data_IF_374226811547
#
_entry.id   IF_374226811547
#
_cell.length_a   1.000
_cell.length_b   1.000
_cell.length_c   1.000
_cell.angle_alpha   90.00
_cell.angle_beta   90.00
_cell.angle_gamma   90.00
#
_symmetry.space_group_name_H-M   'P 1'
#
loop_
_entity.id
_entity.type
_entity.pdbx_description
1 polymer ?
#
# COMPACT_ATOMS: atom_id res chain seq x y z
N UNK A 1 -9.87 27.27 -34.82
CA UNK A 1 -10.18 26.52 -33.81
C UNK A 1 -8.52 25.88 -33.35
N UNK A 2 -7.66 26.65 -33.01
CA UNK A 2 -6.41 25.76 -32.30
C UNK A 2 -6.96 24.71 -31.20
N UNK A 3 -6.44 23.26 -31.60
CA UNK A 3 -6.29 22.32 -31.14
C UNK A 3 -5.35 22.66 -29.64
N UNK A 4 -5.22 22.54 -28.87
CA UNK A 4 -4.30 23.10 -27.29
C UNK A 4 -3.96 21.96 -27.10
N UNK A 5 -2.30 21.41 -27.46
CA UNK A 5 -1.76 20.53 -26.93
C UNK A 5 -2.54 19.73 -25.64
N UNK A 6 -3.52 19.13 -25.26
CA UNK A 6 -3.52 18.24 -24.39
C UNK A 6 -1.79 17.17 -24.00
N UNK A 7 -0.97 17.74 -23.76
CA UNK A 7 0.26 17.17 -23.40
C UNK A 7 -0.28 17.58 -21.79
N UNK A 8 -0.29 15.96 -21.21
CA UNK A 8 -0.45 15.78 -20.37
C UNK A 8 1.07 16.01 -19.20
N UNK A 9 1.27 16.63 -18.74
CA UNK A 9 2.70 17.23 -18.23
C UNK A 9 3.37 15.87 -17.76
N UNK A 10 3.50 14.65 -18.40
CA UNK A 10 4.73 13.71 -18.28
C UNK A 10 5.91 14.30 -17.61
N UNK A 11 6.18 14.28 -16.64
CA UNK A 11 7.54 13.94 -16.04
C UNK A 11 8.60 13.40 -16.18
N UNK A 12 9.75 13.50 -16.83
CA UNK A 12 10.28 12.38 -17.17
C UNK A 12 10.89 12.00 -15.59
N UNK A 13 11.06 10.33 -15.72
CA UNK A 13 11.42 9.27 -14.53
C UNK A 13 13.07 10.68 -13.72
N UNK A 14 14.04 10.42 -14.87
CA UNK A 14 15.08 10.83 -14.65
C UNK A 14 15.14 12.32 -13.53
N UNK A 15 13.93 13.25 -13.69
CA UNK A 15 13.87 14.24 -12.87
C UNK A 15 13.51 14.38 -12.08
N UNK A 16 13.04 13.13 -11.56
CA UNK A 16 11.73 12.83 -10.23
C UNK A 16 12.88 12.44 -8.96
N UNK A 17 12.83 12.97 -7.55
CA UNK A 17 13.69 12.86 -6.66
C UNK A 17 12.95 11.41 -6.24
N UNK A 18 13.95 10.56 -6.05
CA UNK A 18 13.91 8.93 -5.32
C UNK A 18 12.91 8.87 -4.34
N UNK A 19 13.12 10.10 -3.16
CA UNK A 19 11.59 10.14 -2.34
C UNK A 19 10.67 10.25 -2.54
N UNK A 20 10.24 11.28 -3.98
CA UNK A 20 8.55 11.00 -4.72
C UNK A 20 8.93 9.80 -5.54
N UNK A 21 9.75 9.03 -5.94
CA UNK A 21 9.30 7.76 -6.71
C UNK A 21 8.73 6.80 -5.93
N UNK A 22 9.33 6.69 -4.70
CA UNK A 22 9.07 5.52 -3.63
C UNK A 22 8.04 6.06 -3.11
N UNK A 23 7.49 7.63 -2.08
CA UNK A 23 6.24 7.54 -1.78
C UNK A 23 5.11 7.74 -2.88
N UNK A 24 4.93 7.67 -4.02
CA UNK A 24 4.08 7.35 -5.27
C UNK A 24 3.80 5.78 -5.06
N UNK A 25 4.89 4.74 -4.94
CA UNK A 25 4.59 3.66 -4.96
C UNK A 25 4.06 3.00 -3.76
N UNK A 26 4.58 3.65 -2.78
CA UNK A 26 3.98 3.21 -1.52
C UNK A 26 2.64 3.38 -1.49
N UNK A 27 2.15 4.57 -1.90
CA UNK A 27 0.87 5.28 -2.05
C UNK A 27 0.23 4.04 -3.24
N UNK A 28 0.29 3.71 -4.17
CA UNK A 28 -0.05 2.97 -4.81
C UNK A 28 -0.06 1.60 -4.68
N UNK A 29 0.60 0.98 -3.93
CA UNK A 29 0.83 -0.35 -3.12
C UNK A 29 -0.51 -0.18 -2.31
N UNK A 30 -0.65 0.65 -1.50
CA UNK A 30 -1.44 1.14 -0.33
C UNK A 30 -2.89 1.12 -1.01
N UNK A 31 -3.39 1.81 -2.09
CA UNK A 31 -4.63 1.92 -2.99
C UNK A 31 -5.16 0.26 -3.24
N UNK A 32 -3.76 0.06 -3.79
CA UNK A 32 -4.01 -1.60 -4.51
C UNK A 32 -4.58 -2.59 -3.43
N UNK A 33 -3.76 -2.71 -2.30
CA UNK A 33 -4.11 -3.39 -1.25
C UNK A 33 -5.29 -3.17 -0.16
N UNK A 34 -6.12 -1.69 -0.04
CA UNK A 34 -7.15 -1.20 0.14
C UNK A 34 -8.20 -1.93 -0.81
N UNK A 35 -7.90 -1.85 -1.79
CA UNK A 35 -8.92 -2.31 -2.96
C UNK A 35 -9.24 -4.17 -2.89
N UNK A 36 -8.04 -5.01 -2.64
CA UNK A 36 -8.11 -6.12 -2.63
C UNK A 36 -8.73 -6.41 -1.44
N UNK A 37 -8.65 -5.85 -0.10
CA UNK A 37 -9.44 -5.75 1.10
C UNK A 37 -11.05 -5.92 1.03
N UNK A 38 -11.36 -5.23 -0.56
CA UNK A 38 -12.51 -4.46 -0.32
C UNK A 38 -12.76 -3.32 0.26
N UNK A 39 -11.87 -2.54 1.14
CA UNK A 39 -11.58 -1.32 2.41
C UNK A 39 -12.30 -0.14 1.39
N UNK A 40 -12.79 0.13 -0.15
CA UNK A 40 -12.89 1.02 -1.13
C UNK A 40 -14.99 0.64 -1.40
N UNK A 41 -15.29 -0.13 -0.97
CA UNK A 41 -16.95 -0.40 -1.19
C UNK A 41 -17.46 -0.55 0.32
N UNK A 42 -18.06 -0.14 0.12
CA UNK A 42 -19.73 0.60 1.44
C UNK A 42 -19.56 -0.55 2.14
N UNK A 43 -19.72 -1.85 1.86
CA UNK A 43 -19.67 -3.13 2.45
C UNK A 43 -18.27 -3.78 1.87
N UNK A 44 -17.22 -4.30 2.87
CA UNK A 44 -15.75 -4.62 2.52
C UNK A 44 -15.98 -6.29 2.06
N UNK A 45 -17.10 -7.09 2.85
CA UNK A 45 -17.34 -8.70 2.43
C UNK A 45 -17.74 -8.84 1.56
N UNK A 46 -18.86 -7.76 1.04
CA UNK A 46 -19.69 -7.92 -0.29
C UNK A 46 -18.19 -7.47 -1.66
N UNK A 47 -17.57 -6.91 -1.32
CA UNK A 47 -16.59 -6.30 -2.69
C UNK A 47 -15.97 -7.05 -4.16
N UNK A 48 -16.50 -6.84 -5.10
CA UNK A 48 -16.35 -7.91 -6.47
C UNK A 48 -14.64 -7.63 -6.25
N UNK A 49 -13.92 -7.20 -5.79
CA UNK A 49 -12.68 -6.46 -5.66
C UNK A 49 -11.74 -7.12 -4.75
N UNK A 50 -12.98 -7.74 -3.99
CA UNK A 50 -11.96 -8.59 -2.47
C UNK A 50 -11.01 -9.62 -2.91
N UNK A 51 -9.83 -9.88 -2.90
CA UNK A 51 -8.91 -11.08 -3.17
C UNK A 51 -7.78 -11.04 -2.29
N UNK A 52 -7.93 -12.06 -1.14
CA UNK A 52 -7.23 -11.51 0.22
C UNK A 52 -5.34 -12.62 -0.12
N UNK A 53 -5.77 -13.48 -1.08
CA UNK A 53 -4.14 -14.14 -1.62
C UNK A 53 -3.48 -12.54 -2.24
N UNK A 54 -3.79 -11.65 -3.18
CA UNK A 54 -3.42 -10.54 -3.75
C UNK A 54 -3.41 -9.68 -2.84
N UNK A 55 -3.90 -9.11 -1.87
CA UNK A 55 -3.91 -8.53 -0.80
C UNK A 55 -2.55 -9.07 0.34
N UNK A 56 -2.62 -9.87 0.34
CA UNK A 56 -1.37 -10.34 1.32
C UNK A 56 0.15 -10.47 0.72
N UNK A 57 -0.18 -10.24 -0.75
CA UNK A 57 1.20 -10.27 -1.59
C UNK A 57 1.91 -8.64 -1.65
N UNK A 58 0.90 -7.79 -2.09
CA UNK A 58 0.99 -6.52 -2.22
C UNK A 58 1.27 -5.30 -0.94
N UNK A 59 0.85 -6.01 0.27
CA UNK A 59 0.89 -5.50 1.85
C UNK A 59 2.30 -6.44 2.39
N UNK A 60 2.68 -7.47 1.72
CA UNK A 60 3.96 -7.75 1.87
C UNK A 60 4.79 -6.87 1.42
N UNK A 61 4.64 -6.51 -0.40
CA UNK A 61 5.67 -5.87 -0.94
C UNK A 61 5.77 -4.79 -0.22
N UNK A 62 4.58 -3.94 0.07
CA UNK A 62 4.88 -2.53 0.45
C UNK A 62 5.50 -2.36 2.00
N UNK A 63 5.49 -3.42 2.56
CA UNK A 63 5.67 -3.38 3.80
C UNK A 63 7.77 -3.57 3.89
N UNK A 64 7.87 -4.53 2.92
CA UNK A 64 9.63 -4.47 2.51
C UNK A 64 9.92 -2.82 1.79
N UNK A 65 9.10 -2.66 1.21
CA UNK A 65 9.43 -0.98 0.43
C UNK A 65 9.82 -0.10 1.87
N UNK A 66 8.53 0.18 2.58
CA UNK A 66 8.63 1.21 3.81
C UNK A 66 9.80 0.32 4.84
N UNK A 67 10.22 -0.58 4.60
CA UNK A 67 11.22 -1.32 5.77
C UNK A 67 12.16 -0.55 5.46
N UNK A 68 12.74 -1.08 3.85
CA UNK A 68 14.23 -0.37 3.37
C UNK A 68 13.61 0.98 2.82
N UNK A 69 12.89 1.48 3.03
CA UNK A 69 13.18 2.94 2.76
C UNK A 69 13.46 4.20 3.72
N UNK A 70 12.59 3.91 4.93
CA UNK A 70 11.83 4.45 5.86
C UNK A 70 13.04 5.71 6.52
N UNK A 71 14.54 5.48 6.40
CA UNK A 71 15.42 6.85 6.76
C UNK A 71 15.46 7.78 5.39
N UNK A 72 15.61 7.37 4.51
CA UNK A 72 15.08 8.41 3.49
C UNK A 72 13.77 9.32 2.86
N UNK A 73 12.55 9.10 3.49
CA UNK A 73 10.93 9.10 3.40
C UNK A 73 11.06 10.27 4.43
N UNK A 74 11.27 10.75 5.68
CA UNK A 74 11.61 11.94 6.17
C UNK A 74 10.53 12.03 6.55
N UNK A 75 10.03 13.11 6.56
CA UNK A 75 7.98 13.54 7.20
C UNK A 75 7.16 12.26 6.68
N UNK A 76 7.89 11.87 5.39
CA UNK A 76 6.52 10.71 4.72
C UNK A 76 6.28 9.71 5.73
N UNK A 77 7.53 9.49 6.29
CA UNK A 77 7.81 8.18 6.77
C UNK A 77 6.20 7.73 8.02
N UNK A 78 5.89 8.75 9.02
CA UNK A 78 5.27 8.53 9.65
C UNK A 78 3.40 7.72 9.29
N UNK A 79 2.83 8.69 8.25
CA UNK A 79 1.49 8.37 8.04
C UNK A 79 1.43 7.11 6.96
N UNK A 80 2.66 6.95 5.93
CA UNK A 80 2.75 5.46 5.53
C UNK A 80 3.19 4.04 6.29
N UNK A 81 4.21 4.45 6.93
CA UNK A 81 3.52 3.22 8.57
C UNK A 81 2.67 2.72 8.66
N UNK A 82 1.39 4.45 9.17
CA UNK A 82 0.35 4.05 9.76
C UNK A 82 -0.60 3.56 8.77
N UNK A 83 -0.64 3.85 7.53
CA UNK A 83 -1.34 3.28 6.48
C UNK A 83 -0.81 1.44 6.33
N UNK A 84 0.02 1.08 6.16
CA UNK A 84 0.55 0.00 6.27
C UNK A 84 -0.14 -0.96 7.32
N UNK A 85 0.03 -0.59 8.57
CA UNK A 85 -0.15 -1.31 9.52
C UNK A 85 -2.09 -1.27 9.99
N UNK A 86 -2.55 -0.30 9.23
CA UNK A 86 -4.12 -0.02 9.03
C UNK A 86 -4.33 -1.52 7.99
N UNK A 87 -3.82 -1.44 6.98
CA UNK A 87 -4.17 -2.48 6.14
C UNK A 87 -3.35 -4.04 6.86
N UNK A 88 -2.71 -3.95 7.28
CA UNK A 88 -2.39 -5.10 8.11
C UNK A 88 -3.30 -5.79 9.32
N UNK A 89 -4.01 -4.53 9.90
CA UNK A 89 -4.42 -5.12 11.11
C UNK A 89 -6.18 -5.28 10.17
N UNK A 90 -6.72 -4.84 8.56
CA UNK A 90 -8.20 -4.86 8.16
C UNK A 90 -7.96 -5.95 7.50
N UNK A 91 -6.65 -6.61 7.06
CA UNK A 91 -6.28 -8.01 6.50
C UNK A 91 -6.55 -9.38 7.38
N UNK A 92 -6.05 -8.99 8.91
CA UNK A 92 -6.20 -9.80 9.88
C UNK A 92 -7.85 -9.81 10.63
N UNK A 93 -8.50 -8.77 10.43
CA UNK A 93 -9.90 -8.55 10.67
C UNK A 93 -10.59 -9.71 9.44
N UNK A 94 -10.43 -9.15 8.18
CA UNK A 94 -10.95 -9.61 7.24
C UNK A 94 -10.81 -11.29 7.21
N UNK A 95 -9.88 -12.28 7.78
CA UNK A 95 -9.26 -13.74 7.32
C UNK A 95 -10.12 -14.71 8.04
N UNK A 96 -10.89 -14.59 7.78
CA UNK A 96 -11.21 -16.48 8.20
C UNK A 96 -10.70 -16.86 9.39
N UNK A 97 -9.42 -17.43 8.91
CA UNK A 97 -7.89 -18.04 9.78
C UNK A 97 -7.39 -17.68 9.93
N UNK A 98 -7.02 -15.79 10.59
CA UNK A 98 -5.86 -15.35 10.76
C UNK A 98 -4.38 -15.76 10.90
N UNK A 99 -3.75 -15.17 10.36
CA UNK A 99 -1.88 -16.12 10.82
C UNK A 99 -1.63 -15.68 12.11
N UNK A 100 -0.78 -16.63 12.57
CA UNK A 100 -0.30 -16.24 14.12
C UNK A 100 0.58 -14.72 14.16
N UNK A 101 0.70 -14.01 14.90
CA UNK A 101 1.11 -13.09 14.98
C UNK A 101 2.47 -13.23 14.79
N UNK A 102 3.16 -12.10 14.08
CA UNK A 102 4.30 -12.23 13.21
C UNK A 102 4.71 -12.85 11.96
N UNK A 103 3.42 -13.88 11.03
CA UNK A 103 3.35 -14.01 10.54
C UNK A 103 2.08 -13.53 9.71
N UNK A 104 1.80 -12.50 9.79
CA UNK A 104 0.82 -11.53 8.77
C UNK A 104 1.39 -11.46 7.79
N UNK A 105 0.52 -10.44 6.45
CA UNK A 105 1.24 -9.80 5.38
C UNK A 105 2.34 -8.88 6.14
N UNK A 106 3.81 -8.75 5.58
CA UNK A 106 4.63 -7.81 5.80
C UNK A 106 4.69 -8.12 7.47
N UNK A 107 4.12 -9.03 8.07
CA UNK A 107 4.66 -8.82 9.19
C UNK A 107 6.01 -9.13 9.84
N UNK A 108 6.72 -9.86 9.22
CA UNK A 108 7.96 -10.34 9.01
C UNK A 108 9.06 -9.57 8.89
N UNK A 109 9.03 -8.17 8.08
CA UNK A 109 9.37 -6.90 8.71
C UNK A 109 9.00 -5.40 9.60
N UNK A 110 7.91 -5.59 9.82
CA UNK A 110 7.00 -4.87 10.58
C UNK A 110 6.58 -5.27 11.91
N UNK A 111 7.04 -6.57 12.52
CA UNK A 111 6.60 -7.07 13.72
C UNK A 111 4.66 -7.35 13.45
N UNK A 112 4.37 -8.14 14.73
CA UNK A 112 3.35 -8.55 14.73
C UNK A 112 2.52 -6.66 14.93
N UNK A 113 1.14 -7.16 14.06
CA UNK A 113 -0.15 -5.84 14.37
C UNK A 113 -0.84 -6.97 15.73
N UNK A 114 -1.44 -5.85 16.43
CA UNK A 114 -2.59 -6.44 17.23
C UNK A 114 -3.72 -5.61 16.54
#
# INVERSE_FOLDING_TARGET
MTGGDQNTDVRELADVPSVEVISRAAVMLMSSAAEKLGLSDADPDSSPHRDLDEARRVITALAGLVTASIEYLGPHAGPIREGLQALQRAFREASSHPDEPGKGPGEKYTGPVY
#
